data_IF_113165274316
#
_entry.id   IF_113165274316
#
_cell.length_a   1.000
_cell.length_b   1.000
_cell.length_c   1.000
_cell.angle_alpha   90.00
_cell.angle_beta   90.00
_cell.angle_gamma   90.00
#
_symmetry.space_group_name_H-M   'P 1'
#
loop_
_entity.id
_entity.type
_entity.pdbx_description
1 polymer ?
#
# COMPACT_ATOMS: atom_id res chain seq x y z
N UNK A 1 -13.74 -53.67 -44.23
CA UNK A 1 -13.21 -53.71 -42.42
C UNK A 1 -12.57 -52.41 -42.38
N UNK A 2 -13.05 -51.27 -41.62
CA UNK A 2 -12.75 -49.91 -41.90
C UNK A 2 -11.55 -49.53 -41.24
N UNK A 3 -10.90 -48.26 -41.87
CA UNK A 3 -9.57 -47.69 -41.49
C UNK A 3 -9.79 -47.12 -40.14
N UNK A 4 -8.83 -46.98 -39.00
CA UNK A 4 -9.18 -46.22 -37.81
C UNK A 4 -8.70 -44.70 -38.33
N UNK A 5 -9.53 -44.12 -38.13
CA UNK A 5 -9.21 -42.49 -38.36
C UNK A 5 -8.86 -41.78 -36.87
N UNK A 6 -7.44 -41.33 -37.48
CA UNK A 6 -6.87 -40.75 -36.17
C UNK A 6 -7.59 -39.21 -36.66
N UNK A 7 -8.67 -38.73 -35.90
CA UNK A 7 -9.12 -37.31 -35.73
C UNK A 7 -7.98 -36.37 -35.40
N UNK A 8 -7.64 -35.37 -36.15
CA UNK A 8 -7.26 -34.44 -36.20
C UNK A 8 -7.27 -33.48 -35.32
N UNK A 9 -6.87 -32.92 -34.00
CA UNK A 9 -7.28 -32.13 -33.39
C UNK A 9 -6.87 -30.79 -34.01
N UNK A 10 -7.78 -30.24 -34.31
CA UNK A 10 -7.44 -28.79 -34.91
C UNK A 10 -6.75 -27.76 -34.04
N UNK A 11 -5.75 -26.90 -34.66
CA UNK A 11 -4.70 -25.91 -33.94
C UNK A 11 -5.75 -25.03 -33.18
N UNK A 12 -6.66 -24.92 -33.09
CA UNK A 12 -7.75 -23.49 -32.47
C UNK A 12 -8.80 -23.97 -31.47
N UNK A 13 -8.62 -24.59 -30.79
CA UNK A 13 -9.29 -25.13 -28.81
C UNK A 13 -7.86 -24.53 -28.32
N UNK A 14 -7.84 -23.44 -28.10
CA UNK A 14 -7.28 -22.62 -26.62
C UNK A 14 -8.47 -22.94 -26.19
N UNK A 15 -8.48 -23.67 -25.45
CA UNK A 15 -9.40 -24.30 -23.77
C UNK A 15 -8.96 -22.60 -22.77
N UNK A 16 -9.75 -21.57 -23.49
CA UNK A 16 -9.75 -20.50 -22.24
C UNK A 16 -10.79 -21.29 -20.93
N UNK A 17 -9.60 -21.74 -20.38
CA UNK A 17 -10.61 -22.24 -18.95
C UNK A 17 -10.97 -20.94 -18.14
N UNK A 18 -12.10 -20.97 -18.52
CA UNK A 18 -12.84 -19.84 -18.20
C UNK A 18 -13.28 -19.65 -16.53
N UNK A 19 -12.14 -18.68 -15.78
CA UNK A 19 -11.79 -18.73 -14.53
C UNK A 19 -13.02 -18.31 -13.90
N UNK A 20 -13.73 -19.73 -13.25
CA UNK A 20 -15.09 -19.38 -12.63
C UNK A 20 -14.98 -18.83 -10.52
N UNK A 21 -14.95 -17.49 -10.38
CA UNK A 21 -14.46 -17.06 -9.63
C UNK A 21 -15.35 -17.31 -8.45
N UNK A 22 -16.64 -18.10 -8.49
CA UNK A 22 -17.41 -18.58 -7.81
C UNK A 22 -17.06 -19.70 -6.75
N UNK A 23 -15.92 -20.75 -7.46
CA UNK A 23 -15.23 -21.83 -7.66
C UNK A 23 -14.42 -21.91 -6.28
N UNK A 24 -13.79 -23.10 -5.49
CA UNK A 24 -12.73 -22.69 -4.29
C UNK A 24 -11.46 -22.61 -5.28
N UNK A 25 -10.64 -22.37 -5.23
CA UNK A 25 -8.74 -22.81 -5.75
C UNK A 25 -8.62 -24.13 -5.27
N UNK A 26 -8.17 -24.11 -6.21
CA UNK A 26 -7.75 -25.98 -6.61
C UNK A 26 -6.49 -26.68 -5.42
N UNK A 27 -6.21 -25.23 -4.76
CA UNK A 27 -4.99 -25.33 -3.96
C UNK A 27 -5.32 -24.50 -2.41
N UNK A 28 -4.64 -24.94 -1.40
CA UNK A 28 -4.45 -24.65 -0.15
C UNK A 28 -3.31 -23.40 0.06
N UNK A 29 -3.58 -22.37 1.05
CA UNK A 29 -2.86 -21.50 1.51
C UNK A 29 -1.38 -22.09 2.07
N UNK A 30 -1.42 -23.33 2.89
CA UNK A 30 -0.42 -24.21 3.37
C UNK A 30 0.63 -24.55 2.53
N UNK A 31 0.17 -24.99 0.95
CA UNK A 31 1.09 -25.56 -0.23
C UNK A 31 1.60 -24.34 -0.85
N UNK A 32 0.58 -23.11 -0.70
CA UNK A 32 1.27 -21.97 -1.22
C UNK A 32 2.77 -21.87 -0.24
N UNK A 33 2.89 -21.45 0.89
CA UNK A 33 3.44 -21.54 1.81
C UNK A 33 4.73 -22.83 1.91
N UNK A 34 4.07 -23.85 1.51
CA UNK A 34 5.10 -24.90 1.35
C UNK A 34 6.56 -24.87 0.59
N UNK A 35 5.92 -24.01 -1.08
CA UNK A 35 6.48 -23.98 -2.06
C UNK A 35 7.69 -22.61 -1.88
N UNK A 36 7.47 -21.70 -0.97
CA UNK A 36 8.13 -20.81 -1.19
C UNK A 36 9.47 -20.90 0.31
N UNK A 37 10.90 -20.80 -0.54
CA UNK A 37 11.87 -21.03 0.13
C UNK A 37 12.39 -20.93 1.27
N UNK A 38 12.58 -21.33 2.23
CA UNK A 38 13.06 -21.36 3.60
C UNK A 38 13.58 -19.57 4.04
N UNK A 39 14.68 -19.14 3.22
CA UNK A 39 14.95 -18.18 3.62
C UNK A 39 14.35 -17.20 3.32
N UNK A 40 13.24 -16.74 2.38
CA UNK A 40 12.52 -15.83 2.02
C UNK A 40 11.33 -15.54 3.19
N UNK A 41 11.58 -16.36 4.20
CA UNK A 41 10.51 -16.11 5.27
C UNK A 41 11.91 -15.48 6.74
N UNK A 42 13.53 -15.09 6.08
CA UNK A 42 14.26 -14.84 7.08
C UNK A 42 14.59 -13.27 7.16
N UNK A 43 13.66 -12.67 8.44
CA UNK A 43 14.29 -11.33 8.29
C UNK A 43 15.27 -10.70 8.57
N UNK A 44 16.03 -10.02 7.71
CA UNK A 44 17.57 -8.98 8.25
C UNK A 44 17.18 -7.87 8.60
N UNK A 45 17.58 -7.61 9.98
CA UNK A 45 17.14 -6.08 10.60
C UNK A 45 18.18 -4.91 9.51
N UNK A 46 19.77 -6.03 9.30
CA UNK A 46 20.97 -4.99 8.92
C UNK A 46 20.47 -4.83 7.24
N UNK A 47 19.87 -5.84 6.75
CA UNK A 47 19.68 -5.33 5.04
C UNK A 47 18.49 -4.45 5.10
N UNK A 48 17.18 -4.76 5.56
CA UNK A 48 15.98 -3.44 6.27
C UNK A 48 16.64 -2.34 6.57
N UNK A 49 17.94 -2.01 7.33
CA UNK A 49 18.55 -1.02 7.73
C UNK A 49 19.18 -0.08 6.34
N UNK A 50 19.81 -1.10 5.88
CA UNK A 50 20.88 -0.55 4.60
C UNK A 50 19.75 0.10 3.52
N UNK A 51 18.57 -0.55 3.23
CA UNK A 51 17.39 0.39 2.17
C UNK A 51 16.90 1.41 2.94
N UNK A 52 16.78 1.36 4.33
CA UNK A 52 16.36 2.83 4.99
C UNK A 52 17.34 3.87 4.87
N UNK A 53 19.01 3.83 4.73
CA UNK A 53 19.96 4.05 4.85
C UNK A 53 20.31 4.56 3.41
N UNK A 54 19.74 3.97 2.55
CA UNK A 54 19.71 4.43 0.67
C UNK A 54 18.73 5.14 0.68
N UNK A 55 17.78 5.15 1.14
CA UNK A 55 16.62 6.09 0.73
C UNK A 55 16.96 7.59 1.61
N UNK A 56 17.08 7.67 2.66
CA UNK A 56 17.45 8.75 3.20
C UNK A 56 17.99 9.63 3.05
N UNK A 57 19.90 8.87 2.54
CA UNK A 57 20.80 9.14 1.72
C UNK A 57 20.52 9.79 0.13
N UNK A 58 19.49 9.27 -0.59
CA UNK A 58 18.90 9.83 -1.85
C UNK A 58 17.91 10.84 -1.62
N UNK A 59 16.89 10.89 -0.20
CA UNK A 59 16.03 11.97 -0.27
C UNK A 59 16.86 13.45 0.29
N UNK A 60 18.26 13.05 0.98
CA UNK A 60 19.26 14.00 1.27
C UNK A 60 19.76 15.00 0.14
N UNK A 61 20.08 13.53 -1.07
CA UNK A 61 20.96 14.68 -1.71
C UNK A 61 19.78 15.07 -3.11
N UNK A 62 19.30 14.81 -2.89
CA UNK A 62 17.70 15.51 -3.65
C UNK A 62 17.50 16.90 -3.42
N UNK A 63 17.08 16.75 -1.91
CA UNK A 63 17.25 18.03 -1.20
C UNK A 63 18.68 18.96 -1.63
N UNK A 64 19.55 18.62 -0.95
CA UNK A 64 20.35 19.28 -1.35
C UNK A 64 20.81 19.80 -2.99
N UNK A 65 20.69 18.81 -3.58
CA UNK A 65 20.37 19.27 -5.14
C UNK A 65 19.48 20.33 -5.70
N UNK A 66 18.45 20.16 -4.94
CA UNK A 66 17.54 21.23 -5.25
C UNK A 66 17.59 22.55 -4.81
N UNK A 67 17.97 22.51 -3.49
CA UNK A 67 18.64 24.21 -2.82
C UNK A 67 19.98 24.27 -3.74
N UNK A 68 20.78 23.71 -4.25
CA UNK A 68 22.08 23.93 -4.98
C UNK A 68 21.94 24.55 -6.38
N UNK A 69 21.09 23.68 -7.12
CA UNK A 69 20.55 24.45 -8.32
C UNK A 69 19.58 25.74 -8.35
N UNK A 70 18.50 25.34 -7.06
CA UNK A 70 17.43 26.43 -7.35
C UNK A 70 17.32 26.65 -8.51
N UNK A 71 16.38 26.30 -9.28
CA UNK A 71 15.62 26.92 -10.69
C UNK A 71 15.05 26.02 -11.00
N UNK A 72 13.69 26.54 -11.83
CA UNK A 72 12.76 26.11 -12.21
C UNK A 72 12.00 25.13 -13.31
N UNK A 73 13.56 25.06 -13.87
CA UNK A 73 13.47 24.05 -14.58
C UNK A 73 13.86 22.71 -14.13
N UNK A 74 14.58 22.53 -12.65
CA UNK A 74 15.32 21.43 -11.73
C UNK A 74 13.67 21.42 -10.69
N UNK A 75 12.83 22.05 -10.75
CA UNK A 75 12.15 22.05 -9.67
C UNK A 75 10.98 21.01 -9.76
N UNK A 76 10.40 20.69 -10.86
CA UNK A 76 9.01 19.58 -11.39
C UNK A 76 10.32 18.12 -11.56
N UNK A 77 11.58 17.95 -11.73
CA UNK A 77 12.40 17.16 -11.73
C UNK A 77 12.30 16.44 -10.18
N UNK A 78 12.99 17.53 -9.20
CA UNK A 78 13.03 17.05 -8.07
C UNK A 78 11.71 16.47 -7.62
N UNK A 79 10.25 17.64 -7.83
CA UNK A 79 9.39 16.73 -6.85
C UNK A 79 9.12 15.78 -7.28
N UNK A 80 9.35 15.04 -8.79
CA UNK A 80 8.66 13.56 -9.10
C UNK A 80 9.55 12.88 -8.30
N UNK A 81 11.00 12.49 -8.36
CA UNK A 81 11.98 12.03 -7.42
C UNK A 81 11.89 12.26 -6.31
N UNK A 82 11.55 13.34 -5.60
CA UNK A 82 11.49 12.89 -4.05
C UNK A 82 9.97 12.66 -3.54
N UNK A 83 8.53 13.05 -4.63
CA UNK A 83 7.76 12.79 -4.05
C UNK A 83 7.82 11.11 -4.27
N UNK A 84 8.39 10.46 -5.27
CA UNK A 84 8.62 9.03 -5.42
C UNK A 84 9.52 8.26 -4.22
N UNK A 85 10.61 9.21 -3.68
CA UNK A 85 11.47 8.27 -2.60
C UNK A 85 10.49 8.47 -1.15
N UNK A 86 9.26 9.61 -1.24
CA UNK A 86 8.65 9.69 0.05
C UNK A 86 7.54 8.10 0.12
N UNK A 87 7.30 7.54 -1.55
CA UNK A 87 6.44 6.59 -1.34
C UNK A 87 7.25 5.22 -0.77
N UNK A 88 8.83 5.43 -1.21
CA UNK A 88 9.69 4.42 -1.13
C UNK A 88 10.04 4.30 0.65
N UNK A 89 9.51 5.08 1.50
CA UNK A 89 9.63 5.38 2.16
C UNK A 89 8.11 4.66 3.03
N UNK A 90 7.51 5.46 2.43
CA UNK A 90 6.40 4.58 3.02
C UNK A 90 6.40 2.62 2.96
N UNK A 91 6.87 2.34 1.87
CA UNK A 91 6.49 1.07 1.66
C UNK A 91 7.68 0.22 2.99
N UNK A 92 8.91 1.24 3.29
CA UNK A 92 9.70 0.43 4.48
C UNK A 92 8.83 0.70 5.70
N UNK A 93 8.31 1.64 5.86
CA UNK A 93 7.46 1.78 7.03
C UNK A 93 6.18 0.52 7.32
N UNK A 94 5.79 0.50 6.09
CA UNK A 94 4.44 -0.47 5.88
C UNK A 94 5.28 -2.06 6.11
N UNK A 95 6.83 -2.06 5.78
CA UNK A 95 7.20 -3.42 6.16
C UNK A 95 7.37 -3.31 7.69
N UNK A 96 7.61 -2.41 8.32
CA UNK A 96 7.80 -2.19 9.67
C UNK A 96 6.11 -2.32 10.48
N UNK A 97 5.22 -1.93 9.92
CA UNK A 97 3.36 -2.34 10.20
C UNK A 97 3.54 -4.02 10.37
N UNK A 98 3.83 -4.41 8.86
CA UNK A 98 3.72 -5.90 8.80
C UNK A 98 4.87 -6.69 9.93
N UNK A 99 5.76 -6.29 10.28
CA UNK A 99 6.84 -6.93 11.25
C UNK A 99 7.01 -7.71 10.04
N UNK A 100 7.57 -7.49 8.89
CA UNK A 100 8.31 -7.93 7.87
C UNK A 100 9.64 -7.61 7.76
N UNK A 101 10.24 -6.02 8.06
CA UNK A 101 11.35 -5.98 8.60
C UNK A 101 12.24 -5.94 9.56
N UNK A 102 11.82 -6.57 10.53
CA UNK A 102 12.30 -7.66 11.38
C UNK A 102 11.45 -8.55 12.35
N UNK A 103 12.14 -9.27 12.99
CA UNK A 103 12.13 -10.18 13.93
C UNK A 103 11.73 -8.97 15.28
N UNK A 104 11.77 -7.83 15.50
CA UNK A 104 12.02 -7.37 17.01
C UNK A 104 10.57 -6.25 16.35
N UNK A 105 9.66 -6.27 17.55
CA UNK A 105 8.57 -5.33 17.21
C UNK A 105 8.84 -4.28 17.71
N UNK A 106 10.14 -3.45 18.83
CA UNK A 106 10.16 -2.68 19.00
C UNK A 106 11.60 -1.55 18.19
N UNK A 107 12.06 -2.44 17.35
CA UNK A 107 12.75 -1.97 16.30
C UNK A 107 12.10 -1.64 14.62
N UNK A 108 11.02 -2.26 14.60
CA UNK A 108 9.41 -2.17 14.04
C UNK A 108 9.00 -0.57 14.34
N UNK A 109 8.76 -0.93 15.45
CA UNK A 109 7.41 0.22 15.86
C UNK A 109 8.59 1.51 15.64
N UNK A 110 9.79 1.93 16.33
CA UNK A 110 10.80 2.91 16.73
C UNK A 110 10.80 3.25 14.64
N UNK A 111 11.19 2.33 13.80
CA UNK A 111 11.76 2.95 12.57
C UNK A 111 10.17 3.04 11.82
N UNK A 112 9.28 1.98 11.94
CA UNK A 112 7.79 2.92 11.88
C UNK A 112 7.37 4.26 11.80
N UNK A 113 7.84 4.53 13.05
CA UNK A 113 7.08 5.59 13.86
C UNK A 113 8.25 6.81 12.98
N UNK A 114 9.70 6.73 13.08
CA UNK A 114 9.81 7.86 12.32
C UNK A 114 9.78 8.12 10.82
N UNK A 115 9.95 6.94 10.21
CA UNK A 115 9.82 7.05 8.46
C UNK A 115 8.04 7.78 8.16
N UNK A 116 7.10 7.31 8.91
CA UNK A 116 5.69 7.10 8.47
C UNK A 116 5.65 8.67 9.20
N UNK A 117 6.18 8.94 10.29
CA UNK A 117 5.72 10.45 10.49
C UNK A 117 6.46 11.36 10.14
N UNK A 118 7.52 10.82 9.23
CA UNK A 118 8.60 12.06 8.19
C UNK A 118 7.30 12.61 6.75
N UNK A 119 6.48 11.51 6.46
CA UNK A 119 5.18 11.39 5.53
C UNK A 119 3.95 11.35 6.29
N UNK A 120 3.80 12.41 7.26
CA UNK A 120 3.13 12.67 7.43
C UNK A 120 1.58 11.76 7.76
N UNK A 121 1.89 10.03 8.27
CA UNK A 121 1.16 9.25 8.44
C UNK A 121 1.30 8.78 9.99
N UNK A 122 0.67 8.33 10.89
CA UNK A 122 0.16 7.95 12.01
C UNK A 122 0.40 6.63 11.80
N UNK A 123 1.68 5.96 11.88
CA UNK A 123 1.95 4.89 12.15
C UNK A 123 1.27 3.99 12.74
N UNK A 124 0.89 3.99 13.70
CA UNK A 124 0.33 3.17 14.66
C UNK A 124 -1.15 2.90 14.30
N UNK A 125 -1.64 4.10 13.75
CA UNK A 125 -3.06 3.88 13.29
C UNK A 125 -3.50 3.96 11.93
N UNK A 126 -2.25 3.95 11.13
CA UNK A 126 -2.58 3.27 9.92
C UNK A 126 -2.01 1.61 10.22
N UNK A 127 -1.16 1.23 10.71
CA UNK A 127 -0.78 -0.12 10.71
C UNK A 127 -1.33 -0.73 11.25
N UNK A 128 -2.61 -0.79 12.10
CA UNK A 128 -3.78 -1.55 12.55
C UNK A 128 -5.04 -1.63 11.62
N UNK A 129 -5.29 -0.23 10.80
CA UNK A 129 -6.12 -0.32 10.08
C UNK A 129 -6.12 -1.22 8.60
N UNK A 130 -4.33 -0.90 8.17
CA UNK A 130 -4.19 -1.86 7.56
C UNK A 130 -3.61 -2.95 7.76
N UNK A 131 -3.21 -3.83 9.08
CA UNK A 131 -3.73 -5.32 9.42
C UNK A 131 -5.28 -5.79 8.77
N UNK A 132 -5.91 -4.83 9.51
CA UNK A 132 -7.13 -5.01 9.14
C UNK A 132 -7.51 -5.65 7.68
N UNK A 133 -7.09 -4.66 6.79
CA UNK A 133 -7.21 -4.71 5.19
C UNK A 133 -7.06 -6.09 4.90
N UNK A 134 -5.60 -6.47 4.81
CA UNK A 134 -4.71 -8.10 5.31
C UNK A 134 -5.46 -8.77 5.82
N UNK A 135 -6.66 -8.61 6.93
CA UNK A 135 -7.25 -9.65 7.13
C UNK A 135 -8.37 -10.14 6.96
N UNK A 136 -9.10 -8.92 5.96
CA UNK A 136 -9.75 -8.97 5.59
C UNK A 136 -10.54 -8.61 3.59
N UNK A 137 -9.48 -8.29 3.29
CA UNK A 137 -8.94 -8.30 1.79
C UNK A 137 -9.80 -9.38 1.09
N UNK A 138 -10.43 -7.95 -0.16
CA UNK A 138 -11.40 -9.05 -0.45
C UNK A 138 -13.08 -9.16 -0.26
N UNK A 139 -13.32 -8.80 1.21
CA UNK A 139 -14.81 -8.91 1.74
C UNK A 139 -15.15 -7.10 1.58
N UNK A 140 -16.41 -7.77 0.49
CA UNK A 140 -17.01 -5.94 0.72
C UNK A 140 -17.36 -5.71 1.77
N UNK A 141 -17.68 -6.59 2.68
CA UNK A 141 -18.03 -5.93 4.64
C UNK A 141 -17.68 -5.64 5.08
N UNK A 142 -16.27 -6.55 5.70
CA UNK A 142 -15.32 -6.15 6.23
C UNK A 142 -13.82 -5.23 5.93
N UNK A 143 -13.59 -5.27 4.63
CA UNK A 143 -12.39 -4.30 3.89
C UNK A 143 -12.59 -3.14 4.73
N UNK A 144 -11.29 -2.75 4.58
CA UNK A 144 -11.39 -1.05 5.03
C UNK A 144 -11.08 0.08 4.16
N UNK A 145 -10.56 -0.41 2.71
CA UNK A 145 -10.40 0.45 2.23
C UNK A 145 -10.69 0.55 0.76
N UNK A 146 -11.22 1.12 0.00
CA UNK A 146 -11.91 0.75 -2.17
C UNK A 146 -12.27 -0.34 -1.99
N UNK A 147 -13.46 -0.50 -1.28
CA UNK A 147 -14.66 -1.84 -1.12
C UNK A 147 -15.54 -0.99 -2.27
N UNK A 148 -15.85 -1.78 -3.39
CA UNK A 148 -16.93 -1.21 -4.17
C UNK A 148 -18.40 -0.61 -3.55
N UNK A 149 -18.50 0.05 -3.45
CA UNK A 149 -19.72 0.95 -2.73
C UNK A 149 -21.43 0.45 -3.13
N UNK A 150 -21.73 0.20 -2.23
CA UNK A 150 -23.40 -0.20 -2.22
C UNK A 150 -24.22 0.84 -3.09
N UNK A 151 -24.87 1.09 -4.18
CA UNK A 151 -25.82 1.87 -4.65
C UNK A 151 -26.14 3.02 -4.16
N UNK A 152 -26.73 2.82 -3.00
CA UNK A 152 -27.62 2.86 -1.91
C UNK A 152 -26.87 4.27 -1.06
N UNK A 153 -25.86 3.66 -0.61
CA UNK A 153 -24.51 4.66 0.37
C UNK A 153 -24.14 5.88 -1.14
N UNK A 154 -23.72 5.38 -2.18
CA UNK A 154 -23.70 6.57 -3.25
C UNK A 154 -24.35 7.26 -3.57
N UNK A 155 -26.23 7.27 -3.49
CA UNK A 155 -26.87 8.10 -3.86
C UNK A 155 -26.94 8.92 -2.55
N UNK A 156 -26.91 8.24 -1.48
CA UNK A 156 -26.87 9.11 -0.50
C UNK A 156 -25.68 10.39 0.20
N UNK A 157 -24.92 10.15 -0.50
CA UNK A 157 -23.37 11.02 -0.87
C UNK A 157 -23.40 12.69 -1.15
N UNK A 158 -22.96 13.67 -0.58
CA UNK A 158 -23.17 14.42 -0.93
C UNK A 158 -22.76 15.00 -2.28
N UNK A 159 -22.51 16.08 -2.39
CA UNK A 159 -21.97 16.61 -4.54
C UNK A 159 -20.18 16.35 -3.74
N UNK A 160 -20.15 17.15 -2.65
CA UNK A 160 -18.29 17.51 -3.05
C UNK A 160 -17.85 15.66 -2.83
N UNK A 161 -18.21 14.90 -1.95
CA UNK A 161 -17.66 13.36 -1.74
C UNK A 161 -17.92 12.99 -2.76
N UNK A 162 -18.90 13.13 -3.62
CA UNK A 162 -18.81 12.51 -5.43
C UNK A 162 -17.84 12.77 -5.81
N UNK A 163 -17.44 14.45 -6.15
CA UNK A 163 -16.88 14.90 -7.04
C UNK A 163 -15.17 14.95 -6.51
N UNK A 164 -14.97 14.77 -5.11
CA UNK A 164 -12.99 14.73 -5.00
C UNK A 164 -13.03 12.77 -5.05
N UNK A 165 -14.40 12.06 -4.38
CA UNK A 165 -14.00 10.62 -4.40
C UNK A 165 -13.89 9.93 -5.27
N UNK A 166 -14.48 10.43 -6.75
CA UNK A 166 -14.95 9.45 -8.05
C UNK A 166 -14.35 10.35 -9.05
N UNK A 167 -13.78 11.55 -9.03
CA UNK A 167 -13.70 12.51 -10.23
C UNK A 167 -12.29 12.42 -10.61
N UNK A 168 -11.41 11.97 -11.30
CA UNK A 168 -9.94 12.15 -11.55
C UNK A 168 -9.61 13.89 -11.59
N UNK A 169 -8.67 14.36 -11.48
CA UNK A 169 -7.38 13.55 -10.59
C UNK A 169 -7.79 13.38 -9.00
N UNK A 170 -8.69 13.81 -8.58
CA UNK A 170 -9.15 13.85 -7.19
C UNK A 170 -8.93 12.83 -6.26
N UNK A 171 -9.56 12.01 -6.88
CA UNK A 171 -9.16 10.52 -5.55
C UNK A 171 -7.99 10.20 -5.54
N UNK A 172 -6.77 10.78 -6.17
CA UNK A 172 -5.22 10.63 -6.07
C UNK A 172 -4.90 11.46 -4.72
N UNK A 173 -5.95 11.89 -4.58
CA UNK A 173 -5.65 12.97 -3.25
C UNK A 173 -6.61 12.65 -1.85
N UNK A 174 -6.62 11.61 -1.89
CA UNK A 174 -7.70 11.07 -1.04
C UNK A 174 -7.16 10.28 0.73
N UNK A 175 -6.33 9.91 0.58
CA UNK A 175 -5.77 9.22 1.54
C UNK A 175 -5.15 10.42 2.56
N UNK A 176 -5.07 11.49 2.97
CA UNK A 176 -5.22 12.19 4.05
C UNK A 176 -6.50 12.51 4.74
N UNK A 177 -7.53 12.41 3.70
CA UNK A 177 -8.89 12.36 4.10
C UNK A 177 -9.54 11.02 4.90
N UNK A 178 -8.88 10.02 3.95
CA UNK A 178 -9.19 8.61 4.66
C UNK A 178 -8.62 8.49 5.61
N UNK A 179 -7.33 9.16 6.12
CA UNK A 179 -6.99 9.31 7.51
C UNK A 179 -7.58 9.96 8.48
N UNK A 180 -8.31 10.46 8.22
CA UNK A 180 -9.17 11.56 9.33
C UNK A 180 -10.47 11.11 9.69
N UNK A 181 -11.14 10.57 8.51
CA UNK A 181 -12.54 9.89 8.37
C UNK A 181 -13.19 9.09 7.67
N UNK A 182 -12.18 7.79 7.52
CA UNK A 182 -12.03 6.92 6.67
C UNK A 182 -13.08 7.06 5.27
N UNK A 183 -13.08 5.90 4.66
CA UNK A 183 -14.00 5.55 3.20
C UNK A 183 -15.27 6.28 3.45
N UNK A 184 -16.06 6.54 2.61
CA UNK A 184 -17.58 7.02 2.80
C UNK A 184 -18.14 5.75 2.95
N UNK A 185 -19.23 5.69 4.05
CA UNK A 185 -19.95 4.80 4.51
C UNK A 185 -19.28 3.97 5.59
N UNK A 186 -17.93 4.87 6.29
CA UNK A 186 -17.54 4.01 7.23
C UNK A 186 -17.13 5.33 8.57
N UNK A 187 -17.11 5.06 9.98
CA UNK A 187 -16.76 6.43 10.41
C UNK A 187 -15.67 5.98 11.39
N UNK A 188 -14.95 7.05 12.10
CA UNK A 188 -13.96 6.89 12.67
C UNK A 188 -12.39 7.42 12.10
N UNK A 189 -11.63 7.67 12.62
CA UNK A 189 -10.03 8.78 12.74
C UNK A 189 -9.22 7.74 12.90
N UNK A 190 -7.92 7.72 12.31
CA UNK A 190 -6.90 7.21 12.35
C UNK A 190 -6.15 7.97 13.17
N UNK A 191 -6.48 8.52 13.60
CA UNK A 191 -5.76 9.61 15.05
C UNK A 191 -6.30 10.02 16.18
N UNK A 192 -7.39 9.46 16.41
CA UNK A 192 -8.64 9.30 17.81
C UNK A 192 -8.71 7.72 17.89
N UNK A 193 -7.86 7.50 18.99
CA UNK A 193 -7.74 6.25 20.21
C UNK A 193 -9.14 5.40 20.50
N UNK A 194 -10.27 6.60 20.32
CA UNK A 194 -11.38 5.82 20.54
C UNK A 194 -12.41 5.32 19.59
N UNK A 195 -11.87 5.47 17.66
CA UNK A 195 -12.65 5.12 16.99
C UNK A 195 -13.02 3.74 16.72
N UNK A 196 -13.51 3.72 16.33
CA UNK A 196 -14.19 1.85 15.87
C UNK A 196 -12.94 1.29 14.99
N UNK A 197 -12.29 1.55 14.31
CA UNK A 197 -10.81 0.95 13.96
C UNK A 197 -10.27 0.51 15.22
N UNK A 198 -9.99 0.52 16.28
CA UNK A 198 -9.16 0.18 16.94
C UNK A 198 -9.50 -0.29 19.00
N UNK A 199 -9.44 -1.80 18.69
CA UNK A 199 -9.51 -2.17 19.67
C UNK A 199 -8.93 -1.61 21.32
N UNK A 200 -9.72 -1.66 22.51
CA UNK A 200 -9.21 -1.18 23.58
C UNK A 200 -7.43 -1.20 24.18
N UNK A 201 -7.33 -2.05 23.62
CA UNK A 201 -5.78 -2.56 23.52
C UNK A 201 -5.05 -1.54 22.96
N UNK A 202 -5.61 -0.99 22.08
CA UNK A 202 -4.32 -0.49 20.91
C UNK A 202 -4.26 0.88 20.82
N UNK A 203 -5.16 1.16 22.32
CA UNK A 203 -5.58 2.95 22.27
C UNK A 203 -3.98 3.44 22.25
N UNK A 204 -3.44 2.93 23.09
CA UNK A 204 -1.87 3.54 23.88
C UNK A 204 -1.29 3.71 22.60
N UNK A 205 -1.31 3.14 21.23
CA UNK A 205 -0.43 2.72 20.19
C UNK A 205 -0.47 4.32 19.09
N UNK A 206 -2.11 3.80 19.33
CA UNK A 206 -2.32 5.20 18.49
C UNK A 206 -2.42 6.64 19.38
N UNK A 207 -1.86 6.99 20.61
CA UNK A 207 -1.95 7.88 21.17
C UNK A 207 -0.43 8.05 20.63
N UNK A 208 0.50 7.34 20.56
CA UNK A 208 1.86 7.77 20.54
C UNK A 208 2.07 8.02 18.90
N UNK A 209 1.53 6.94 17.81
CA UNK A 209 1.24 8.09 16.86
C UNK A 209 1.26 8.90 16.13
N UNK A 210 0.13 9.32 16.80
CA UNK A 210 -0.48 11.22 17.13
C UNK A 210 0.39 11.79 17.36
N UNK A 211 1.04 11.61 18.83
CA UNK A 211 2.13 12.27 19.35
C UNK A 211 3.15 12.58 18.09
N UNK A 212 3.39 11.56 17.51
CA UNK A 212 4.68 11.34 16.48
C UNK A 212 4.41 12.36 15.66
N UNK A 213 3.27 12.20 14.80
CA UNK A 213 2.52 12.72 13.68
C UNK A 213 2.56 14.28 13.58
N UNK A 214 2.01 15.07 15.36
CA UNK A 214 2.01 15.84 15.68
C UNK A 214 3.28 17.19 15.63
N UNK A 215 4.20 16.33 16.23
CA UNK A 215 5.85 16.51 16.33
C UNK A 215 6.36 16.77 15.14
N UNK A 216 5.91 16.31 13.98
CA UNK A 216 6.25 16.36 12.63
C UNK A 216 5.25 17.22 11.42
N UNK A 217 4.02 17.71 12.49
CA UNK A 217 3.99 19.26 11.93
C UNK A 217 4.20 20.01 12.54
N UNK A 218 4.28 20.29 13.73
CA UNK A 218 4.91 21.05 14.57
C UNK A 218 6.42 21.76 14.16
N UNK A 219 7.30 20.63 13.68
CA UNK A 219 8.81 20.59 13.14
C UNK A 219 8.39 22.13 11.79
N UNK A 220 7.36 20.42 10.65
CA UNK A 220 7.07 21.86 9.50
C UNK A 220 6.44 23.23 9.73
N UNK A 221 5.70 23.32 11.10
CA UNK A 221 5.51 24.98 11.44
C UNK A 221 6.60 25.96 11.44
N UNK A 222 7.53 25.28 12.90
CA UNK A 222 8.79 25.53 12.94
C UNK A 222 9.58 26.35 11.68
N UNK A 223 9.50 24.76 10.76
CA UNK A 223 10.71 25.32 9.52
C UNK A 223 9.81 26.16 8.91
N UNK A 224 8.53 26.46 8.42
CA UNK A 224 8.14 27.21 7.48
C UNK A 224 8.62 28.79 8.05
N UNK A 225 8.95 29.19 9.65
CA UNK A 225 9.55 30.30 10.24
C UNK A 225 10.65 30.46 9.48
N UNK A 226 11.56 29.53 9.83
CA UNK A 226 13.06 29.36 9.25
C UNK A 226 13.38 29.81 8.20
N UNK A 227 12.37 28.97 6.89
CA UNK A 227 13.18 29.30 4.95
C UNK A 227 12.00 29.57 4.39
N UNK A 228 11.01 30.38 4.78
CA UNK A 228 10.06 30.91 4.28
C UNK A 228 9.03 29.66 3.54
N UNK A 229 7.81 29.76 3.34
CA UNK A 229 6.25 29.21 3.39
C UNK A 229 6.99 28.46 1.64
N UNK A 230 7.16 29.04 1.10
CA UNK A 230 7.34 29.13 -0.25
C UNK A 230 8.43 27.91 -0.69
N UNK A 231 9.75 28.05 0.19
CA UNK A 231 10.66 26.84 -0.07
C UNK A 231 10.45 26.11 0.31
N UNK A 232 9.75 25.66 2.25
CA UNK A 232 9.11 24.42 2.31
C UNK A 232 7.88 23.80 1.55
N UNK A 233 7.51 24.45 0.95
CA UNK A 233 6.27 24.11 0.29
C UNK A 233 7.22 23.19 -1.64
N UNK A 234 8.33 23.56 -1.85
CA UNK A 234 8.68 23.56 -2.87
C UNK A 234 9.47 22.14 -2.40
N UNK A 235 10.05 22.45 -1.48
CA UNK A 235 10.96 21.34 -0.39
C UNK A 235 10.58 20.05 -0.26
N UNK A 236 9.50 19.95 0.32
CA UNK A 236 8.30 19.07 1.34
C UNK A 236 6.72 19.40 0.63
N UNK A 237 6.15 19.92 0.64
CA UNK A 237 4.74 19.76 0.03
C UNK A 237 4.65 19.57 -0.83
N UNK A 238 5.30 20.05 -1.86
CA UNK A 238 4.93 19.21 -3.48
C UNK A 238 5.38 18.00 -3.85
N UNK A 239 6.66 17.24 -2.99
CA UNK A 239 6.54 15.78 -2.62
C UNK A 239 5.89 15.10 -2.53
N UNK A 240 5.19 15.51 -1.28
CA UNK A 240 4.43 14.93 -0.43
C UNK A 240 3.19 14.97 -1.07
N UNK A 241 2.36 15.39 -1.82
CA UNK A 241 1.25 15.62 -2.40
C UNK A 241 1.35 14.68 -3.80
N UNK A 242 2.94 14.39 -4.11
CA UNK A 242 3.22 13.41 -5.59
C UNK A 242 3.67 11.94 -4.45
N UNK A 243 3.96 12.01 -3.34
CA UNK A 243 3.64 11.00 -2.64
C UNK A 243 2.26 10.37 -2.09
N UNK A 244 1.52 11.23 -1.92
CA UNK A 244 -0.41 10.67 -1.70
C UNK A 244 -0.47 10.21 -2.63
N UNK A 245 -0.40 10.99 -4.25
CA UNK A 245 -0.79 10.63 -5.46
C UNK A 245 -0.29 8.91 -5.70
N UNK A 246 0.98 8.52 -5.35
CA UNK A 246 1.37 7.14 -5.70
C UNK A 246 1.19 6.49 -4.81
N UNK A 247 0.34 6.92 -3.58
CA UNK A 247 -0.27 5.56 -2.30
C UNK A 247 -1.18 5.45 -3.29
N UNK A 248 -2.16 6.45 -3.13
CA UNK A 248 -3.49 6.09 -3.51
C UNK A 248 -3.68 5.42 -5.18
N UNK A 249 -2.21 6.01 -5.92
CA UNK A 249 -2.63 5.25 -7.42
C UNK A 249 -2.36 3.59 -7.39
N UNK A 250 -0.94 3.28 -6.66
CA UNK A 250 -0.66 2.05 -6.59
C UNK A 250 -1.77 1.08 -6.04
N UNK A 251 -2.45 1.61 -4.81
CA UNK A 251 -3.42 1.10 -3.59
C UNK A 251 -4.52 0.85 -4.63
N UNK A 252 -4.94 1.99 -5.54
CA UNK A 252 -6.16 1.29 -6.74
C UNK A 252 -5.68 0.22 -7.52
N UNK A 253 -4.26 0.15 -8.21
CA UNK A 253 -4.09 -0.59 -9.53
C UNK A 253 -3.97 -2.01 -8.93
N UNK A 254 -3.30 -2.01 -7.88
CA UNK A 254 -3.02 -3.45 -7.39
C UNK A 254 -4.51 -4.52 -6.59
N UNK A 255 -5.79 -3.46 -6.29
CA UNK A 255 -6.98 -3.92 -5.66
C UNK A 255 -7.63 -3.70 -6.79
N UNK A 256 -8.04 -3.30 -7.72
CA UNK A 256 -8.53 -3.32 -9.06
C UNK A 256 -7.87 -3.01 -10.78
N UNK A 257 -9.07 -4.56 -10.78
CA UNK A 257 -9.05 -4.83 -12.53
C UNK A 257 -9.70 -3.93 -13.34
N UNK A 258 -8.74 -3.59 -14.68
CA UNK A 258 -9.81 -3.01 -15.42
C UNK A 258 -10.54 -3.89 -16.41
N UNK A 259 -9.46 -4.99 -17.48
CA UNK A 259 -9.76 -5.87 -18.15
C UNK A 259 -10.13 -7.14 -17.19
N UNK A 260 -9.29 -7.62 -16.47
CA UNK A 260 -9.76 -8.48 -15.46
C UNK A 260 -10.54 -8.22 -14.57
N UNK A 261 -11.95 -8.74 -14.21
CA UNK A 261 -13.06 -8.25 -13.17
C UNK A 261 -12.22 -9.84 -12.05
N UNK A 262 -12.03 -8.62 -10.83
CA UNK A 262 -11.95 -9.52 -9.90
C UNK A 262 -13.09 -9.24 -8.95
N UNK A 263 -13.67 -10.56 -8.62
CA UNK A 263 -14.55 -10.77 -7.56
C UNK A 263 -14.61 -10.52 -6.32
N UNK A 264 -15.27 -9.58 -5.76
CA UNK A 264 -15.55 -9.66 -4.15
C UNK A 264 -16.48 -9.99 -3.65
N UNK A 265 -15.65 -10.59 -2.80
CA UNK A 265 -16.98 -11.81 -1.86
C UNK A 265 -17.70 -11.17 -0.58
N UNK A 266 -18.76 -11.74 0.05
CA UNK A 266 -19.15 -11.95 1.18
C UNK A 266 -19.92 -13.43 2.25
N UNK A 267 -20.46 -12.94 3.29
CA UNK A 267 -20.41 -13.81 4.00
C UNK A 267 -19.35 -15.08 3.80
N UNK A 268 -20.43 -16.09 3.88
CA UNK A 268 -19.38 -17.88 3.58
C UNK A 268 -18.88 -18.19 2.40
N UNK A 269 -18.55 -16.96 1.30
CA UNK A 269 -17.97 -16.97 -0.17
C UNK A 269 -16.58 -16.73 0.29
N UNK A 270 -16.24 -15.63 1.34
CA UNK A 270 -15.13 -15.26 1.58
C UNK A 270 -14.17 -16.00 2.25
N UNK A 271 -12.91 -16.12 2.10
CA UNK A 271 -11.70 -16.97 2.94
C UNK A 271 -10.70 -16.28 2.72
N UNK A 272 -9.49 -16.09 3.13
CA UNK A 272 -8.30 -15.20 3.38
C UNK A 272 -7.70 -15.44 2.03
N UNK A 273 -7.98 -16.72 1.62
CA UNK A 273 -6.97 -17.12 0.54
C UNK A 273 -7.55 -16.52 -0.64
N UNK A 274 -8.58 -16.72 -1.21
CA UNK A 274 -9.73 -16.21 -2.25
C UNK A 274 -9.63 -14.80 -2.18
N UNK A 275 -9.56 -13.83 -0.90
CA UNK A 275 -9.56 -12.26 -0.70
C UNK A 275 -7.63 -12.10 -1.46
N UNK A 276 -6.78 -13.30 -1.10
CA UNK A 276 -5.48 -12.72 -1.84
C UNK A 276 -5.46 -12.72 -2.41
N UNK A 277 -5.78 -13.91 -3.82
CA UNK A 277 -6.11 -13.90 -5.20
C UNK A 277 -6.86 -12.84 -6.07
N UNK A 278 -7.51 -11.92 -5.12
CA UNK A 278 -7.81 -11.05 -5.57
C UNK A 278 -7.45 -9.47 -5.61
N UNK A 279 -6.48 -9.57 -5.23
CA UNK A 279 -4.90 -8.52 -5.52
C UNK A 279 -3.91 -9.00 -7.21
N UNK A 280 -3.80 -7.82 -7.62
CA UNK A 280 -2.97 -7.97 -8.38
C UNK A 280 -1.60 -7.08 -8.68
N UNK A 281 -0.62 -8.12 -9.23
CA UNK A 281 0.49 -7.86 -9.40
C UNK A 281 1.15 -6.58 -10.23
N UNK A 282 1.65 -5.76 -10.00
CA UNK A 282 2.18 -4.62 -10.84
C UNK A 282 3.24 -4.29 -11.04
N UNK A 283 4.03 -4.32 -13.10
CA UNK A 283 4.77 -3.97 -13.05
C UNK A 283 5.35 -2.69 -13.37
N UNK A 284 6.30 -1.94 -12.30
CA UNK A 284 6.06 -0.75 -12.39
C UNK A 284 7.59 -0.23 -12.86
N UNK A 285 8.31 -1.30 -13.70
CA UNK A 285 9.44 -1.04 -14.54
C UNK A 285 10.75 -0.78 -14.03
N UNK A 286 11.24 0.65 -14.25
CA UNK A 286 12.39 1.13 -13.23
C UNK A 286 12.31 1.29 -11.85
N UNK A 287 10.51 1.53 -11.55
CA UNK A 287 10.49 2.14 -10.47
C UNK A 287 10.20 0.87 -9.61
N UNK A 288 10.08 -0.33 -9.71
CA UNK A 288 10.13 -1.58 -9.11
C UNK A 288 11.01 -1.73 -7.84
N UNK A 289 12.36 -1.55 -8.09
CA UNK A 289 13.27 -1.28 -7.16
C UNK A 289 13.35 -0.17 -6.18
N UNK A 290 12.94 0.98 -6.35
CA UNK A 290 12.73 1.96 -5.72
C UNK A 290 11.51 2.11 -4.94
N UNK A 291 10.53 1.37 -5.28
CA UNK A 291 8.79 0.85 -5.03
C UNK A 291 9.10 -0.07 -3.96
N UNK A 292 10.82 -1.17 -3.58
CA UNK A 292 10.93 -1.89 -2.70
C UNK A 292 10.06 -3.16 -3.04
N UNK A 293 9.87 -3.15 -4.71
CA UNK A 293 8.95 -4.36 -5.06
C UNK A 293 7.76 -4.97 -4.73
N UNK A 294 7.08 -3.71 -3.75
CA UNK A 294 5.36 -3.89 -3.37
C UNK A 294 4.83 -4.26 -4.51
N UNK A 295 4.71 -4.47 -5.51
CA UNK A 295 4.30 -4.72 -7.17
C UNK A 295 4.18 -6.11 -6.98
N UNK A 296 4.94 -7.07 -6.25
CA UNK A 296 4.76 -8.06 -6.11
C UNK A 296 3.23 -8.21 -4.81
N UNK A 297 2.14 -7.90 -5.51
CA UNK A 297 1.22 -7.67 -4.84
C UNK A 297 0.56 -8.91 -3.63
N UNK A 298 0.37 -10.11 -4.40
CA UNK A 298 -0.42 -11.36 -4.66
C UNK A 298 0.61 -12.10 -2.93
N UNK A 299 1.66 -11.84 -3.16
CA UNK A 299 2.66 -13.10 -2.23
C UNK A 299 2.69 -11.66 -0.56
N UNK A 300 2.69 -10.66 -1.42
CA UNK A 300 2.66 -9.71 -0.35
C UNK A 300 1.23 -9.84 0.10
N UNK A 301 -0.04 -9.79 -0.22
CA UNK A 301 -1.17 -9.85 0.98
C UNK A 301 -1.30 -11.61 1.44
N UNK A 302 -0.88 -12.40 0.63
CA UNK A 302 -1.46 -13.53 1.61
C UNK A 302 -0.02 -13.77 2.37
N UNK A 303 1.05 -13.34 2.48
CA UNK A 303 1.82 -13.43 3.34
C UNK A 303 2.98 -12.13 3.57
N UNK A 304 2.28 -11.38 4.02
CA UNK A 304 2.64 -9.95 4.41
C UNK A 304 4.03 -9.73 5.24
N UNK A 305 4.30 -10.99 5.88
CA UNK A 305 5.77 -11.56 7.09
C UNK A 305 6.53 -11.64 6.12
N UNK A 306 6.71 -11.86 4.66
CA UNK A 306 7.73 -11.81 3.80
C UNK A 306 8.55 -10.31 3.38
N UNK A 307 9.90 -10.38 3.40
CA UNK A 307 10.80 -8.77 3.43
C UNK A 307 10.10 -8.75 1.71
N UNK A 308 10.04 -7.40 1.83
CA UNK A 308 9.82 -7.02 0.56
C UNK A 308 11.02 -7.78 -0.59
N UNK A 309 12.02 -7.48 0.00
CA UNK A 309 13.68 -7.87 -0.76
C UNK A 309 13.62 -9.14 -1.07
N UNK A 310 12.64 -10.27 -0.42
CA UNK A 310 12.05 -11.75 -1.12
C UNK A 310 11.07 -11.67 -1.87
N UNK A 311 10.09 -10.76 -1.86
CA UNK A 311 8.81 -10.57 -2.66
C UNK A 311 8.92 -11.58 -3.96
N UNK A 312 9.64 -10.62 -4.94
CA UNK A 312 10.20 -11.33 -5.96
C UNK A 312 10.55 -12.81 -6.42
N UNK A 313 11.26 -13.45 -5.22
CA UNK A 313 11.43 -14.45 -5.41
C UNK A 313 10.66 -15.86 -4.68
N UNK A 314 10.04 -15.01 -3.61
CA UNK A 314 8.72 -15.83 -3.11
C UNK A 314 7.71 -15.95 -4.17
N UNK A 315 7.07 -15.26 -5.05
CA UNK A 315 6.12 -15.40 -6.22
C UNK A 315 6.62 -15.99 -7.39
N UNK A 316 7.77 -16.45 -7.80
CA UNK A 316 8.46 -17.81 -8.78
C UNK A 316 7.90 -18.73 -8.33
N UNK A 317 8.05 -19.01 -7.09
CA UNK A 317 7.74 -20.73 -6.53
C UNK A 317 6.46 -20.83 -6.49
N UNK A 318 5.19 -20.28 -6.73
CA UNK A 318 3.93 -20.73 -6.54
C UNK A 318 2.83 -20.38 -7.89
#
# INVERSE_FOLDING_TARGET
MGSLGVDSISPNEKLELKFDSSSLPPFKLSEIRAAIPKHCWIKNPWKSLSYVLRDIIIVFALVTMAIFFDNWKFWPIYWILQGTMFWAIFVLGHDCGHGSFSDSALLNSVVGHILHSFILVPYHGWRISHKTHHQNHGNVEADESWVPMPEKIYKELDFATKFFRFKIPFPLLAYPFYLITRSPGKKGSHFNPYSDLFQPNERKCVVTSTLCWTFMVALLFYLHTVIDSLQLLKLYGIPYIIFVMWLDFVTYLHHHGHEEKLPWYRGKEWSYLRGGLTTIDRDYGVFNNIHHDIGTHVIHHLFPQIPHYHLVEAQRHW
#
